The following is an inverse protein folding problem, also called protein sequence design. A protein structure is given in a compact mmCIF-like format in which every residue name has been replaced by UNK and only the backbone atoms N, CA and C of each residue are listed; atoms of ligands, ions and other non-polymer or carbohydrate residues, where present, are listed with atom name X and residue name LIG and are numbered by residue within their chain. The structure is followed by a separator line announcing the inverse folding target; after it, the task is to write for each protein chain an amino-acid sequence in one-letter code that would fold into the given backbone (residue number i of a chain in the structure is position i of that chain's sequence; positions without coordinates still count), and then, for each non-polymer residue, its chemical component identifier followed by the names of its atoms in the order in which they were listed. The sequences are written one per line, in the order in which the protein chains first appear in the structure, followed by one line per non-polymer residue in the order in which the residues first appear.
data_IF_019963454728
#
_entry.id   IF_019963454728
#
_cell.length_a   1.000
_cell.length_b   1.000
_cell.length_c   1.000
_cell.angle_alpha   90.00
_cell.angle_beta   90.00
_cell.angle_gamma   90.00
#
_symmetry.space_group_name_H-M   'P 1'
#
loop_
_entity.id
_entity.type
_entity.pdbx_description
1 polymer ?
#
# COMPACT_ATOMS: atom_id res chain seq x y z
N UNK A 1 1.49 12.00 31.12
CA UNK A 1 2.10 11.86 30.13
C UNK A 1 2.04 10.66 29.85
N UNK A 2 1.84 10.10 28.55
CA UNK A 2 1.93 8.35 28.25
C UNK A 2 2.96 8.53 27.21
N UNK A 3 3.07 7.52 27.14
CA UNK A 3 4.63 6.92 26.44
C UNK A 3 4.08 6.81 25.21
N UNK A 4 5.23 7.84 24.59
CA UNK A 4 4.88 7.73 23.11
C UNK A 4 5.20 6.47 21.84
N UNK A 5 4.42 6.44 21.04
CA UNK A 5 4.35 5.09 20.46
C UNK A 5 5.42 5.67 19.57
N UNK A 6 6.83 4.51 19.72
CA UNK A 6 7.54 4.76 18.21
C UNK A 6 7.16 3.67 17.11
N UNK A 7 7.25 4.39 15.74
CA UNK A 7 7.07 3.57 14.77
C UNK A 7 8.96 3.38 14.13
N UNK A 8 8.60 2.94 12.79
CA UNK A 8 9.94 2.35 12.33
C UNK A 8 9.50 1.94 10.84
N UNK A 9 10.32 2.58 10.12
CA UNK A 9 10.18 2.28 8.27
C UNK A 9 10.19 0.78 7.84
N UNK A 10 9.64 0.12 6.96
CA UNK A 10 9.80 -0.79 6.81
C UNK A 10 10.24 -1.04 5.00
N UNK A 11 11.57 -1.62 5.29
CA UNK A 11 12.67 -1.16 4.00
C UNK A 11 13.25 -2.68 3.93
N UNK A 12 12.83 -3.13 2.29
CA UNK A 12 13.09 -5.15 2.26
C UNK A 12 12.55 -6.04 3.35
N UNK A 13 11.78 -5.72 3.66
CA UNK A 13 10.89 -6.38 5.06
C UNK A 13 11.06 -6.31 6.10
N UNK A 14 12.62 -5.63 6.35
CA UNK A 14 12.91 -5.16 7.78
C UNK A 14 12.82 -3.88 8.26
N UNK A 15 12.31 -3.46 9.98
CA UNK A 15 11.75 -3.12 10.31
C UNK A 15 13.44 -2.02 10.89
N UNK A 16 13.50 -0.74 10.08
CA UNK A 16 14.41 0.24 10.52
C UNK A 16 14.30 1.56 10.37
N UNK A 17 15.34 2.29 11.25
CA UNK A 17 15.46 3.97 11.64
C UNK A 17 15.69 4.76 10.26
N UNK A 18 15.60 5.79 10.63
CA UNK A 18 16.23 7.12 9.51
C UNK A 18 17.51 6.93 9.63
N UNK A 19 18.12 6.47 8.75
CA UNK A 19 19.21 6.77 8.28
C UNK A 19 20.24 7.94 9.14
N UNK A 20 19.76 8.96 9.16
CA UNK A 20 20.19 10.37 9.89
C UNK A 20 19.91 10.21 11.75
N UNK A 21 18.95 9.34 11.93
CA UNK A 21 18.55 9.23 13.27
C UNK A 21 17.42 10.39 13.54
N UNK A 22 16.43 10.80 12.40
CA UNK A 22 15.43 12.35 12.52
C UNK A 22 14.50 11.65 12.81
N UNK A 23 13.66 11.93 13.23
CA UNK A 23 12.45 11.96 13.81
C UNK A 23 11.30 12.96 13.67
N UNK A 24 10.37 13.13 13.72
CA UNK A 24 9.07 14.07 14.26
C UNK A 24 8.30 13.25 14.37
N UNK A 25 7.43 14.18 15.45
CA UNK A 25 5.75 13.61 16.15
C UNK A 25 4.53 13.94 15.13
N UNK A 26 3.93 13.12 15.51
CA UNK A 26 2.81 12.80 15.10
C UNK A 26 2.00 13.19 16.03
N UNK A 27 0.92 14.45 16.31
CA UNK A 27 -0.22 15.17 16.80
C UNK A 27 -1.24 14.78 16.55
N UNK A 28 -2.18 14.58 17.67
CA UNK A 28 -3.94 14.39 17.24
C UNK A 28 -4.72 15.13 17.05
N UNK A 29 -5.12 15.42 16.12
CA UNK A 29 -5.55 16.79 15.98
C UNK A 29 -7.06 17.43 16.74
N UNK A 30 -7.32 16.41 17.77
CA UNK A 30 -8.29 16.46 18.29
C UNK A 30 -7.45 17.02 20.43
N UNK A 31 -6.64 16.35 20.25
CA UNK A 31 -6.37 17.10 21.48
C UNK A 31 -4.98 18.04 21.50
N UNK A 32 -4.71 18.29 20.43
CA UNK A 32 -3.64 18.54 20.33
C UNK A 32 -1.93 18.44 20.62
N UNK A 33 -2.38 17.10 21.35
CA UNK A 33 -0.92 16.28 22.14
C UNK A 33 -0.49 15.27 21.26
N UNK A 34 1.35 14.88 21.31
CA UNK A 34 1.76 14.16 20.52
C UNK A 34 1.41 12.49 20.63
N UNK A 35 0.97 12.03 19.81
CA UNK A 35 0.68 10.41 20.32
C UNK A 35 1.70 9.29 19.95
N UNK A 36 2.82 9.73 18.69
CA UNK A 36 3.75 8.69 18.08
C UNK A 36 4.65 9.96 17.99
N UNK A 37 5.97 8.83 17.88
CA UNK A 37 7.19 9.10 16.79
C UNK A 37 7.20 8.74 15.78
N UNK A 38 7.85 9.26 14.63
CA UNK A 38 7.70 8.43 13.24
C UNK A 38 9.43 9.05 12.94
N UNK A 39 10.15 7.97 12.28
CA UNK A 39 11.22 8.32 11.43
C UNK A 39 11.09 9.58 10.13
N UNK A 40 12.14 10.23 10.40
CA UNK A 40 12.03 11.22 8.91
C UNK A 40 13.29 10.49 7.84
N UNK A 41 12.37 10.01 6.63
CA UNK A 41 13.11 9.67 5.96
C UNK A 41 13.93 10.44 5.04
N UNK A 42 15.60 9.80 5.29
CA UNK A 42 16.70 10.47 4.39
C UNK A 42 16.55 10.29 3.28
N UNK A 43 17.30 10.59 2.34
CA UNK A 43 17.35 10.53 0.58
C UNK A 43 17.81 9.11 0.35
N UNK A 44 19.04 8.32 1.38
CA UNK A 44 19.27 7.50 1.48
C UNK A 44 18.75 6.49 2.06
N UNK A 45 17.21 6.61 2.63
CA UNK A 45 16.62 5.57 2.87
C UNK A 45 15.22 5.37 1.90
N UNK A 46 15.06 6.43 1.17
CA UNK A 46 14.11 6.78 0.27
C UNK A 46 14.79 5.96 -1.31
N UNK A 47 16.27 5.86 -1.21
CA UNK A 47 17.03 5.33 -2.10
C UNK A 47 16.73 3.95 -2.36
N UNK A 48 17.34 3.37 -1.19
CA UNK A 48 16.97 1.86 -0.60
C UNK A 48 15.65 1.21 -0.46
N UNK A 49 14.86 2.40 -0.37
CA UNK A 49 13.49 1.70 -0.51
C UNK A 49 13.36 1.53 -1.91
N UNK A 50 13.24 2.31 -2.72
CA UNK A 50 13.03 2.28 -4.19
C UNK A 50 13.89 1.17 -4.94
N UNK A 51 15.33 1.09 -4.16
CA UNK A 51 16.16 -0.27 -4.94
C UNK A 51 15.75 -1.37 -4.53
N UNK A 52 14.86 -1.72 -3.32
CA UNK A 52 14.21 -2.83 -2.77
C UNK A 52 13.15 -2.83 -3.74
N UNK A 53 11.94 -2.15 -3.69
CA UNK A 53 10.61 -2.40 -4.72
C UNK A 53 11.22 -2.83 -5.97
N UNK A 54 12.33 -2.26 -6.63
CA UNK A 54 12.60 -2.32 -7.98
C UNK A 54 13.31 -4.16 -8.08
N UNK A 55 14.05 -4.38 -6.86
CA UNK A 55 14.75 -5.69 -6.25
C UNK A 55 13.43 -6.38 -7.03
N UNK A 56 12.62 -6.49 -5.83
CA UNK A 56 10.91 -7.06 -5.44
C UNK A 56 10.51 -7.62 -6.72
N UNK A 57 10.14 -6.02 -7.86
CA UNK A 57 9.43 -6.45 -9.01
C UNK A 57 10.71 -6.93 -10.07
N UNK A 58 11.76 -7.02 -10.20
CA UNK A 58 12.20 -7.76 -11.19
C UNK A 58 12.83 -8.89 -11.24
N UNK A 59 12.88 -9.27 -10.06
CA UNK A 59 13.93 -10.34 -9.07
C UNK A 59 12.53 -11.11 -8.44
N UNK A 60 11.76 -11.08 -7.51
CA UNK A 60 11.11 -11.23 -6.72
C UNK A 60 10.56 -12.44 -6.92
N UNK A 61 9.90 -12.92 -6.16
CA UNK A 61 8.68 -13.56 -6.55
C UNK A 61 7.35 -13.60 -7.38
N UNK A 62 6.44 -12.39 -6.80
CA UNK A 62 5.60 -12.08 -7.30
C UNK A 62 5.64 -11.84 -8.63
N UNK A 63 6.56 -11.86 -9.35
CA UNK A 63 6.69 -11.25 -11.17
C UNK A 63 6.41 -13.04 -11.24
N UNK A 64 6.94 -13.97 -10.51
CA UNK A 64 6.80 -15.29 -10.84
C UNK A 64 5.68 -16.33 -10.80
N UNK A 65 5.01 -15.35 -9.78
CA UNK A 65 3.73 -15.76 -9.49
C UNK A 65 2.91 -15.78 -10.64
N UNK A 66 1.48 -16.78 -11.05
CA UNK A 66 0.46 -17.07 -11.78
C UNK A 66 -0.49 -16.10 -10.75
N UNK A 67 -1.16 -15.46 -12.01
CA UNK A 67 -1.98 -14.63 -11.48
C UNK A 67 -3.11 -15.17 -10.53
N UNK A 68 -3.73 -15.95 -10.29
CA UNK A 68 -4.49 -17.10 -9.61
C UNK A 68 -3.52 -16.94 -7.86
N UNK A 69 -2.34 -17.10 -8.14
CA UNK A 69 -1.94 -17.18 -6.99
C UNK A 69 -1.44 -15.78 -6.41
N UNK A 70 -1.29 -14.75 -7.26
CA UNK A 70 -1.32 -13.16 -6.46
C UNK A 70 -2.56 -12.91 -5.61
N UNK A 71 -3.88 -13.73 -6.50
CA UNK A 71 -5.31 -13.25 -6.13
C UNK A 71 -5.52 -13.60 -4.84
N UNK A 72 -4.73 -15.01 -4.45
CA UNK A 72 -4.60 -15.57 -3.55
C UNK A 72 -3.90 -14.96 -1.90
N UNK A 73 -2.81 -14.25 -2.86
CA UNK A 73 -2.80 -13.19 -1.56
C UNK A 73 -3.19 -12.01 -1.69
N UNK A 74 -3.61 -11.45 -2.32
CA UNK A 74 -4.76 -10.46 -2.32
C UNK A 74 -5.80 -11.06 -1.14
N UNK A 75 -6.38 -12.23 -1.13
CA UNK A 75 -7.19 -12.66 -0.11
C UNK A 75 -7.17 -12.82 1.02
N UNK A 76 -5.69 -13.29 1.56
CA UNK A 76 -5.18 -13.10 2.71
C UNK A 76 -5.42 -12.03 3.00
N UNK A 77 -4.68 -10.90 2.35
CA UNK A 77 -4.79 -9.48 2.92
C UNK A 77 -5.66 -9.11 3.03
N UNK A 78 -7.10 -9.03 2.48
CA UNK A 78 -7.96 -8.62 2.53
C UNK A 78 -8.77 -9.33 4.03
N UNK A 79 -8.63 -10.88 4.36
CA UNK A 79 -8.71 -11.40 5.58
C UNK A 79 -8.08 -10.51 6.97
N UNK A 80 -6.83 -10.10 7.00
CA UNK A 80 -6.05 -9.36 7.70
C UNK A 80 -6.44 -7.90 8.01
N UNK A 81 -7.00 -7.46 6.87
CA UNK A 81 -7.02 -6.46 7.07
C UNK A 81 -8.16 -6.00 7.64
N UNK A 82 -9.21 -7.10 7.41
CA UNK A 82 -10.96 -7.23 7.75
C UNK A 82 -10.95 -7.50 9.31
N UNK A 83 -9.87 -8.14 9.81
CA UNK A 83 -9.70 -8.79 10.95
C UNK A 83 -8.61 -7.82 12.26
N UNK A 84 -7.93 -6.74 11.75
CA UNK A 84 -7.78 -5.67 11.96
C UNK A 84 -8.70 -4.17 12.23
N UNK A 85 -9.99 -4.30 11.37
CA UNK A 85 -10.24 -2.99 11.04
C UNK A 85 -10.68 -2.29 12.38
N UNK A 86 -10.86 -3.05 13.63
CA UNK A 86 -10.99 -2.40 14.82
C UNK A 86 -9.37 -1.40 15.59
N UNK A 87 -8.43 -1.48 15.54
CA UNK A 87 -7.12 -1.94 15.37
C UNK A 87 -6.89 -0.32 14.60
N UNK A 88 -6.98 -0.44 13.08
CA UNK A 88 -6.77 0.64 12.18
C UNK A 88 -7.47 1.43 12.35
N UNK A 89 -8.54 1.25 12.41
CA UNK A 89 -9.73 2.53 12.75
C UNK A 89 -9.21 3.46 13.55
N UNK A 90 -8.93 3.14 14.95
CA UNK A 90 -8.60 3.61 16.11
C UNK A 90 -7.38 4.46 15.71
N UNK A 91 -6.18 4.23 15.18
CA UNK A 91 -5.18 4.52 14.82
C UNK A 91 -5.34 5.80 13.75
N UNK A 92 -6.59 4.96 13.03
CA UNK A 92 -6.41 6.28 12.14
C UNK A 92 -7.35 7.72 12.88
N UNK A 93 -8.60 7.05 13.61
CA UNK A 93 -9.12 8.66 14.10
C UNK A 93 -7.97 9.10 15.32
N UNK A 94 -6.92 8.82 16.31
CA UNK A 94 -5.73 9.42 16.51
C UNK A 94 -5.50 9.84 15.68
N UNK A 95 -4.70 9.94 14.73
CA UNK A 95 -3.90 10.74 13.64
C UNK A 95 -4.79 11.53 12.79
N UNK A 96 -5.55 11.42 12.63
CA UNK A 96 -5.93 12.44 11.35
C UNK A 96 -7.60 13.14 12.05
N UNK A 97 -8.29 12.77 12.98
CA UNK A 97 -9.10 13.34 14.02
C UNK A 97 -10.85 12.72 13.32
N UNK A 98 -10.43 11.94 12.36
CA UNK A 98 -12.03 11.83 11.51
C UNK A 98 -12.59 11.08 13.07
N UNK A 99 -14.06 10.66 12.65
CA UNK A 99 -15.06 10.27 13.55
C UNK A 99 -14.83 8.45 13.76
N UNK A 100 -14.37 7.80 14.82
CA UNK A 100 -14.07 6.57 15.01
C UNK A 100 -15.19 5.65 14.41
N UNK A 101 -16.47 6.29 14.42
CA UNK A 101 -16.89 4.98 13.19
C UNK A 101 -16.87 5.41 11.75
N UNK A 102 -16.70 6.17 11.54
CA UNK A 102 -16.47 6.24 9.83
C UNK A 102 -14.86 5.56 9.79
N UNK A 103 -13.91 5.85 10.07
CA UNK A 103 -12.40 4.72 10.58
C UNK A 103 -12.33 3.53 10.60
N UNK A 104 -13.38 3.14 11.15
CA UNK A 104 -13.43 1.79 11.93
C UNK A 104 -14.27 1.13 10.21
N UNK A 105 -15.41 1.76 9.99
CA UNK A 105 -16.72 1.49 8.34
C UNK A 105 -15.05 0.99 7.54
N UNK A 106 -14.24 2.48 7.23
CA UNK A 106 -13.41 2.17 5.40
C UNK A 106 -12.30 1.74 5.96
N UNK A 107 -11.41 1.29 7.95
CA UNK A 107 -11.09 -0.08 7.66
C UNK A 107 -11.15 -1.62 7.17
N UNK A 108 -12.21 -1.57 7.67
CA UNK A 108 -13.02 -2.85 7.14
C UNK A 108 -13.73 -2.93 5.79
N UNK A 109 -14.15 -1.69 5.46
CA UNK A 109 -14.30 -1.70 3.77
C UNK A 109 -13.30 -1.78 2.59
N UNK A 110 -12.27 -1.84 2.80
CA UNK A 110 -10.98 -1.70 2.16
C UNK A 110 -10.47 -2.86 1.80
N UNK A 111 -11.01 -4.02 2.77
CA UNK A 111 -11.16 -6.03 2.61
C UNK A 111 -11.88 -6.10 1.36
N UNK A 112 -12.49 -5.09 1.14
CA UNK A 112 -13.83 -5.54 0.01
C UNK A 112 -13.20 -5.30 -1.55
N UNK A 113 -12.33 -4.08 -1.30
CA UNK A 113 -11.42 -3.60 -2.70
C UNK A 113 -9.98 -4.76 -3.33
N UNK A 114 -9.34 -5.09 -1.99
CA UNK A 114 -8.69 -6.33 -2.39
C UNK A 114 -8.99 -7.44 -2.31
N UNK A 115 -10.44 -8.14 -2.24
CA UNK A 115 -11.11 -8.73 -2.74
C UNK A 115 -11.60 -8.72 -4.28
N UNK A 116 -12.22 -7.24 -4.56
CA UNK A 116 -12.49 -7.23 -5.86
C UNK A 116 -11.21 -7.24 -6.81
N UNK A 117 -10.16 -7.30 -6.64
CA UNK A 117 -9.42 -7.02 -7.14
C UNK A 117 -8.69 -8.50 -6.98
N UNK A 118 -8.40 -9.28 -5.80
CA UNK A 118 -8.16 -10.27 -5.93
C UNK A 118 -9.13 -11.33 -7.49
N UNK A 119 -9.97 -11.20 -7.48
CA UNK A 119 -10.93 -11.64 -8.17
C UNK A 119 -10.74 -11.28 -9.72
N UNK A 120 -10.00 -9.90 -9.48
CA UNK A 120 -9.82 -9.79 -11.13
C UNK A 120 -8.33 -10.01 -11.57
N UNK A 121 -7.64 -10.56 -10.77
CA UNK A 121 -6.05 -11.20 -11.35
C UNK A 121 -5.95 -11.72 -12.33
N UNK A 122 -6.87 -12.86 -12.77
CA UNK A 122 -6.64 -13.85 -13.46
C UNK A 122 -7.77 -13.32 -14.80
N UNK A 123 -8.14 -11.88 -14.56
CA UNK A 123 -8.94 -11.20 -16.26
C UNK A 123 -9.02 -10.14 -16.90
N UNK A 124 -7.77 -10.14 -16.65
CA UNK A 124 -6.61 -8.93 -17.20
C UNK A 124 -6.50 -9.48 -18.32
N UNK A 125 -7.31 -8.97 -19.48
CA UNK A 125 -6.99 -9.12 -20.75
C UNK A 125 -6.11 -7.88 -21.51
N UNK A 126 -5.67 -8.14 -22.69
CA UNK A 126 -5.12 -7.56 -23.88
C UNK A 126 -6.85 -7.05 -25.12
N UNK A 127 -6.53 -7.16 -26.08
CA UNK A 127 -6.96 -6.52 -27.57
C UNK A 127 -6.29 -7.29 -28.45
N UNK A 128 -6.70 -7.54 -29.43
CA UNK A 128 -6.67 -7.57 -30.88
C UNK A 128 -7.30 -6.69 -31.55
N UNK A 129 -6.47 -5.86 -32.30
CA UNK A 129 -6.98 -4.39 -32.84
C UNK A 129 -6.76 -5.23 -34.94
N UNK A 130 -8.10 -5.01 -35.20
CA UNK A 130 -7.92 -4.90 -36.50
C UNK A 130 -7.15 -3.30 -37.53
N UNK A 131 -6.53 -4.05 -38.29
CA UNK A 131 -5.63 -3.38 -39.61
C UNK A 131 -6.01 -3.54 -40.81
N UNK A 132 -5.58 -2.42 -41.78
CA UNK A 132 -5.83 -2.66 -42.82
C UNK A 132 -4.95 -3.39 -43.28
N UNK A 133 -3.95 -4.42 -42.99
CA UNK A 133 -2.64 -5.24 -43.49
C UNK A 133 -2.85 -6.38 -43.32
N UNK A 134 -3.15 -7.76 -44.19
CA UNK A 134 -3.58 -8.87 -44.17
C UNK A 134 -2.24 -9.81 -43.56
N UNK A 135 -1.35 -9.14 -43.46
CA UNK A 135 0.00 -10.16 -43.10
C UNK A 135 0.72 -9.75 -41.86
N UNK A 136 0.04 -8.66 -41.44
CA UNK A 136 0.16 -8.36 -39.65
C UNK A 136 -1.09 -8.65 -38.56
N UNK A 137 -0.85 -9.38 -37.47
CA UNK A 137 -1.58 -9.17 -36.43
C UNK A 137 -1.30 -8.72 -35.10
N UNK A 138 -2.13 -8.06 -34.91
CA UNK A 138 -2.00 -6.67 -33.80
C UNK A 138 -2.81 -7.12 -32.46
N UNK A 139 -2.24 -7.09 -31.56
CA UNK A 139 -2.56 -6.74 -30.26
C UNK A 139 -2.13 -5.92 -29.10
N UNK A 140 -3.00 -5.45 -28.22
CA UNK A 140 -2.29 -4.84 -26.83
C UNK A 140 -2.17 -5.94 -25.57
N UNK A 141 -0.73 -5.77 -24.97
CA UNK A 141 -0.71 -6.54 -23.55
C UNK A 141 -0.46 -5.65 -22.09
N UNK A 142 -1.20 -6.17 -21.53
CA UNK A 142 -1.27 -5.24 -20.64
C UNK A 142 0.00 -5.70 -19.43
N UNK A 143 1.29 -4.79 -19.23
CA UNK A 143 2.45 -5.04 -18.53
C UNK A 143 2.40 -4.26 -16.94
N UNK A 144 2.80 -4.37 -16.34
CA UNK A 144 2.85 -4.10 -14.86
C UNK A 144 3.55 -2.57 -14.66
N UNK A 145 3.56 -1.58 -14.30
CA UNK A 145 3.97 -0.43 -14.36
C UNK A 145 5.64 -0.58 -14.02
N UNK A 146 5.90 -1.25 -12.49
CA UNK A 146 6.80 -1.14 -12.21
C UNK A 146 6.90 -0.77 -10.35
N UNK A 147 7.83 0.01 -10.50
CA UNK A 147 8.24 0.63 -8.91
C UNK A 147 6.76 1.71 -8.83
N UNK A 148 6.37 2.25 -7.63
CA UNK A 148 4.92 3.25 -8.10
C UNK A 148 4.95 3.98 -6.32
N UNK A 149 5.57 4.81 -6.34
CA UNK A 149 5.43 6.18 -5.44
C UNK A 149 4.16 6.28 -4.79
N UNK A 150 3.63 5.91 -4.15
CA UNK A 150 1.95 6.22 -3.27
C UNK A 150 2.09 7.58 -2.34
N UNK A 151 2.04 9.02 -2.64
CA UNK A 151 1.43 9.98 -1.75
C UNK A 151 0.05 9.91 -1.22
N UNK A 152 0.53 9.54 -0.03
CA UNK A 152 -1.12 9.74 0.73
C UNK A 152 -1.25 10.64 1.55
N UNK A 153 -2.40 11.23 1.18
CA UNK A 153 -3.11 12.30 2.50
C UNK A 153 -4.36 12.15 2.88
N UNK A 154 -4.45 11.70 4.03
CA UNK A 154 -6.02 11.27 5.14
C UNK A 154 -7.00 10.97 4.41
N UNK A 155 -8.06 10.72 3.90
CA UNK A 155 -8.52 10.02 3.19
C UNK A 155 -7.75 8.73 2.01
N UNK A 156 -6.40 8.81 2.09
CA UNK A 156 -5.72 8.15 1.04
C UNK A 156 -5.03 7.00 2.18
N UNK A 157 -4.98 7.33 3.29
CA UNK A 157 -4.26 6.48 4.26
C UNK A 157 -4.31 5.50 3.99
N UNK A 158 -5.30 4.17 3.77
CA UNK A 158 -5.94 2.94 3.11
C UNK A 158 -6.27 2.99 1.81
N UNK A 159 -6.59 3.99 1.30
CA UNK A 159 -7.12 4.20 -0.45
C UNK A 159 -6.12 4.58 -1.39
N UNK A 160 -5.00 4.59 -1.09
CA UNK A 160 -4.08 4.70 -2.07
C UNK A 160 -4.02 4.25 -3.38
N UNK A 161 -4.72 3.78 -3.70
CA UNK A 161 -4.52 2.75 -4.87
C UNK A 161 -5.44 3.74 -5.72
N UNK A 162 -6.70 4.42 -5.49
CA UNK A 162 -7.19 4.77 -6.94
C UNK A 162 -7.08 6.10 -7.62
N UNK A 163 -5.76 6.03 -7.96
CA UNK A 163 -5.08 6.84 -8.81
C UNK A 163 -4.37 6.18 -9.86
#
# INVERSE_FOLDING_TARGET
MGRLENFKMLIDGEWVLSSDNKTFESSNPTTGESWCIIPEASTTDVNKAVEAAHKAFTDGPWSKMTPTERGEHLRKLADILASKSEELGKIETIDTGKMLKETKWQAKYISQFFNFFAGCADKVSGQTLPIDKPDLFVFTNREPLGVVAAIAVSYTHLRAHET
#
